data_IF_456255054377
#
_entry.id   IF_456255054377
#
_cell.length_a   1.000
_cell.length_b   1.000
_cell.length_c   1.000
_cell.angle_alpha   90.00
_cell.angle_beta   90.00
_cell.angle_gamma   90.00
#
_symmetry.space_group_name_H-M   'P 1'
#
loop_
_entity.id
_entity.type
_entity.pdbx_description
1 polymer ?
#
# COMPACT_ATOMS: atom_id res chain seq x y z
N UNK A 1 -16.16 -22.68 -33.60
CA UNK A 1 -14.89 -22.33 -33.97
C UNK A 1 -13.89 -22.01 -32.87
N UNK A 2 -13.28 -22.84 -31.76
CA UNK A 2 -12.80 -22.53 -30.93
C UNK A 2 -11.41 -21.71 -31.34
N UNK A 3 -11.47 -20.69 -30.81
CA UNK A 3 -10.03 -20.08 -31.55
C UNK A 3 -8.93 -20.77 -30.56
N UNK A 4 -7.95 -21.36 -31.49
CA UNK A 4 -6.39 -21.57 -31.63
C UNK A 4 -5.98 -20.98 -30.40
N UNK A 5 -6.09 -21.24 -28.86
CA UNK A 5 -5.13 -20.12 -27.86
C UNK A 5 -3.80 -20.32 -28.33
N UNK A 6 -3.25 -19.68 -29.83
CA UNK A 6 -1.86 -19.61 -29.68
C UNK A 6 -1.06 -19.03 -28.59
N UNK A 7 -0.51 -20.24 -28.18
CA UNK A 7 0.61 -20.23 -26.69
C UNK A 7 0.98 -19.13 -26.92
N UNK A 8 0.79 -18.19 -25.61
CA UNK A 8 1.17 -16.78 -25.76
C UNK A 8 2.67 -16.72 -25.05
N UNK A 9 3.49 -16.15 -26.36
CA UNK A 9 4.77 -16.34 -26.31
C UNK A 9 5.24 -15.16 -24.90
N UNK A 10 6.32 -15.90 -24.31
CA UNK A 10 7.22 -15.77 -23.13
C UNK A 10 6.93 -13.60 -23.10
N UNK A 11 7.70 -12.99 -24.40
CA UNK A 11 7.05 -11.70 -24.72
C UNK A 11 6.16 -10.95 -24.77
N UNK A 12 4.95 -11.70 -25.03
CA UNK A 12 3.71 -11.08 -24.58
C UNK A 12 3.08 -10.86 -23.23
N UNK A 13 3.54 -12.23 -22.55
CA UNK A 13 3.25 -12.38 -21.22
C UNK A 13 3.86 -11.41 -20.22
N UNK A 14 5.57 -11.28 -20.20
CA UNK A 14 6.32 -10.54 -19.40
C UNK A 14 5.67 -8.95 -19.22
N UNK A 15 4.95 -8.08 -20.36
CA UNK A 15 4.14 -6.92 -20.18
C UNK A 15 2.98 -6.88 -19.22
N UNK A 16 2.59 -8.17 -19.79
CA UNK A 16 0.74 -7.98 -19.25
C UNK A 16 1.07 -8.52 -17.26
N UNK A 17 1.72 -9.32 -17.90
CA UNK A 17 2.43 -9.76 -16.07
C UNK A 17 2.63 -8.53 -15.30
N UNK A 18 3.63 -7.51 -15.80
CA UNK A 18 4.52 -6.52 -15.20
C UNK A 18 3.23 -5.62 -14.83
N UNK A 19 2.42 -5.33 -15.47
CA UNK A 19 1.32 -4.00 -16.00
C UNK A 19 0.21 -4.81 -14.59
N UNK A 20 0.13 -6.41 -14.44
CA UNK A 20 -1.08 -6.76 -13.60
C UNK A 20 -0.32 -5.84 -12.23
N UNK A 21 0.87 -6.63 -11.79
CA UNK A 21 2.02 -6.43 -10.66
C UNK A 21 1.76 -5.17 -10.34
N UNK A 22 1.93 -4.04 -10.99
CA UNK A 22 1.98 -2.90 -10.95
C UNK A 22 0.56 -2.08 -10.42
N UNK A 23 -0.31 -2.76 -10.91
CA UNK A 23 -2.03 -2.48 -10.43
C UNK A 23 -2.48 -2.71 -9.15
N UNK A 24 -1.76 -4.45 -8.82
CA UNK A 24 -2.11 -4.44 -7.87
C UNK A 24 -0.75 -4.00 -6.48
N UNK A 25 0.51 -4.07 -6.72
CA UNK A 25 1.05 -3.07 -5.68
C UNK A 25 0.15 -1.67 -5.58
N UNK A 26 -0.42 -1.16 -6.46
CA UNK A 26 -0.82 0.15 -6.14
C UNK A 26 -2.10 0.15 -5.49
N UNK A 27 -3.07 -0.89 -5.51
CA UNK A 27 -3.79 -1.44 -4.60
C UNK A 27 -3.85 -1.40 -3.28
N UNK A 28 -2.89 -2.15 -3.21
CA UNK A 28 -1.96 -2.78 -2.13
C UNK A 28 -1.77 -1.00 -1.48
N UNK A 29 -0.37 -0.08 -2.03
CA UNK A 29 0.17 0.65 -1.21
C UNK A 29 -1.41 1.63 -0.91
N UNK A 30 -2.61 2.24 -1.20
CA UNK A 30 -3.32 2.57 -1.25
C UNK A 30 -3.65 2.68 -0.33
N UNK A 31 -4.19 1.19 0.37
CA UNK A 31 -4.84 0.54 1.56
C UNK A 31 -3.68 0.86 2.44
N UNK A 32 -2.52 0.85 2.23
CA UNK A 32 -1.54 0.55 3.64
C UNK A 32 -1.60 2.70 4.03
N UNK A 33 -1.60 3.12 2.73
CA UNK A 33 -1.38 4.71 2.62
C UNK A 33 -2.36 5.21 3.39
N UNK A 34 -4.03 4.87 3.73
CA UNK A 34 -5.00 5.30 3.99
C UNK A 34 -5.11 5.76 5.73
N UNK A 35 -4.60 5.00 6.53
CA UNK A 35 -4.54 5.26 8.08
C UNK A 35 -3.70 6.24 8.25
N UNK A 36 -2.33 6.54 7.83
CA UNK A 36 -1.31 7.58 7.36
C UNK A 36 -2.04 8.87 7.23
N UNK A 37 -2.99 8.95 6.18
CA UNK A 37 -3.59 10.30 6.00
C UNK A 37 -4.74 10.73 6.94
N UNK A 38 -6.01 9.57 7.52
CA UNK A 38 -6.46 10.07 8.53
C UNK A 38 -6.04 10.48 9.64
N UNK A 39 -4.47 9.69 10.17
CA UNK A 39 -3.65 10.63 11.34
C UNK A 39 -3.19 12.07 10.63
N UNK A 40 -3.13 12.36 9.40
CA UNK A 40 -2.77 14.00 8.85
C UNK A 40 -3.39 14.43 9.47
N UNK A 41 -4.92 13.92 8.77
CA UNK A 41 -6.44 15.04 8.83
C UNK A 41 -6.38 15.22 10.19
N UNK A 42 -6.51 14.36 11.00
CA UNK A 42 -6.58 14.65 12.23
C UNK A 42 -5.79 15.50 13.29
N UNK A 43 -5.09 14.96 13.03
CA UNK A 43 -3.12 16.32 13.63
C UNK A 43 -3.63 17.89 13.01
N UNK A 44 -4.01 17.82 11.62
CA UNK A 44 -4.18 19.13 11.46
C UNK A 44 -5.21 19.79 11.55
N UNK A 45 -6.25 18.74 11.93
CA UNK A 45 -7.91 19.73 12.26
C UNK A 45 -7.39 19.99 14.31
N UNK A 46 -6.49 19.17 14.86
CA UNK A 46 -6.55 19.73 16.02
C UNK A 46 -5.49 20.74 16.34
N UNK A 47 -4.34 20.97 15.44
CA UNK A 47 -3.79 22.18 14.82
C UNK A 47 -4.29 23.12 15.01
N UNK A 48 -5.64 23.15 14.20
CA UNK A 48 -6.41 24.30 13.51
C UNK A 48 -7.12 24.80 14.68
N UNK A 49 -7.69 23.87 15.37
CA UNK A 49 -8.69 24.03 16.57
C UNK A 49 -7.90 24.82 17.25
N UNK A 50 -6.86 24.60 17.83
CA UNK A 50 -5.93 25.15 18.98
C UNK A 50 -5.25 26.43 18.66
N UNK A 51 -5.39 26.84 17.18
CA UNK A 51 -5.14 28.36 16.33
C UNK A 51 -3.60 28.13 15.83
N UNK A 52 -2.91 27.19 15.79
CA UNK A 52 -1.50 26.60 15.85
C UNK A 52 -1.13 26.82 14.36
N UNK A 53 -1.50 28.05 13.41
CA UNK A 53 -1.19 27.81 11.96
C UNK A 53 0.14 27.79 11.54
N UNK A 54 0.95 28.30 12.07
CA UNK A 54 2.58 28.84 11.91
C UNK A 54 3.35 27.09 11.82
N UNK A 55 2.76 26.15 12.62
CA UNK A 55 3.48 24.77 12.97
C UNK A 55 3.07 23.83 12.23
N UNK A 56 4.04 23.46 10.91
CA UNK A 56 3.52 22.43 10.01
C UNK A 56 3.17 20.63 10.76
N UNK A 57 2.00 20.53 10.38
CA UNK A 57 1.12 19.61 10.88
C UNK A 57 1.73 18.16 10.64
N UNK A 58 2.99 18.31 9.76
CA UNK A 58 3.78 17.07 9.37
C UNK A 58 4.40 16.94 10.11
N UNK A 59 5.24 17.72 10.82
CA UNK A 59 6.11 17.93 11.48
C UNK A 59 5.80 16.90 12.86
N UNK A 60 4.26 17.01 13.40
CA UNK A 60 3.68 16.44 14.45
C UNK A 60 3.62 14.90 13.66
N UNK A 61 3.11 14.61 12.62
CA UNK A 61 2.36 13.75 12.53
C UNK A 61 3.05 12.51 11.96
N UNK A 62 4.66 12.87 11.60
CA UNK A 62 5.74 11.91 10.94
C UNK A 62 6.03 10.79 12.03
N UNK A 63 6.18 11.34 13.76
CA UNK A 63 6.41 10.54 14.84
C UNK A 63 5.39 9.77 15.09
N UNK A 64 4.26 10.26 15.53
CA UNK A 64 2.83 9.52 15.38
C UNK A 64 3.06 8.55 14.50
N UNK A 65 2.72 8.49 12.93
CA UNK A 65 2.83 7.69 12.36
C UNK A 65 3.81 6.71 12.45
N UNK A 66 5.31 7.18 12.66
CA UNK A 66 6.06 6.16 12.88
C UNK A 66 5.95 5.20 14.24
N UNK A 67 5.39 5.43 15.48
CA UNK A 67 5.18 4.78 16.40
C UNK A 67 3.94 4.30 16.28
N UNK A 68 2.83 4.32 15.51
CA UNK A 68 1.28 3.64 15.05
C UNK A 68 1.74 2.37 14.39
N UNK A 69 3.04 2.89 13.44
CA UNK A 69 3.42 1.68 12.54
C UNK A 69 4.31 0.52 13.03
N UNK A 70 5.24 1.14 14.18
CA UNK A 70 5.95 -0.48 15.13
C UNK A 70 5.22 -0.69 16.37
N UNK A 71 3.71 -0.06 16.69
CA UNK A 71 3.01 -0.10 17.49
C UNK A 71 2.07 -1.57 17.11
N UNK A 72 1.73 -1.83 15.91
CA UNK A 72 1.18 -2.63 15.01
C UNK A 72 1.98 -3.64 14.52
N UNK A 73 3.06 -3.76 14.99
CA UNK A 73 4.10 -4.18 13.84
C UNK A 73 3.87 -4.22 12.58
N UNK A 74 3.72 -3.34 11.77
CA UNK A 74 3.78 -3.38 10.20
C UNK A 74 4.62 -4.01 9.52
N UNK A 75 5.70 -3.74 9.98
CA UNK A 75 6.35 -5.01 9.23
C UNK A 75 6.24 -5.95 9.31
N UNK A 76 5.87 -6.64 9.86
CA UNK A 76 5.88 -8.34 9.98
C UNK A 76 4.49 -8.57 9.01
N UNK A 77 3.31 -7.75 9.40
CA UNK A 77 1.94 -7.51 8.63
C UNK A 77 2.49 -7.54 7.16
N UNK A 78 2.85 -6.81 6.43
CA UNK A 78 3.02 -6.36 5.21
C UNK A 78 3.91 -7.09 4.71
N UNK A 79 5.15 -7.87 5.25
CA UNK A 79 6.04 -8.57 4.51
C UNK A 79 5.12 -10.01 4.38
N UNK A 80 4.24 -10.76 5.45
CA UNK A 80 4.00 -12.26 5.66
C UNK A 80 2.45 -11.86 4.46
N UNK A 81 1.57 -10.56 5.08
CA UNK A 81 0.48 -10.80 3.51
C UNK A 81 1.18 -10.94 1.92
N UNK A 82 2.66 -10.15 2.11
CA UNK A 82 2.70 -10.28 0.46
C UNK A 82 3.25 -11.88 0.04
N UNK A 83 4.31 -12.23 1.01
CA UNK A 83 4.77 -13.67 1.04
C UNK A 83 3.58 -14.58 0.72
N UNK A 84 3.05 -14.41 1.63
CA UNK A 84 1.16 -15.44 1.75
C UNK A 84 0.83 -15.60 0.21
N UNK A 85 0.56 -14.35 -0.27
CA UNK A 85 0.02 -14.47 -1.76
C UNK A 85 0.87 -14.90 -2.79
N UNK A 86 1.59 -15.06 -3.14
CA UNK A 86 2.37 -15.48 -3.38
C UNK A 86 2.47 -17.52 -3.65
N UNK A 87 2.40 -17.30 -2.06
CA UNK A 87 2.74 -18.71 -2.04
C UNK A 87 1.52 -19.79 -2.19
N UNK A 88 0.39 -18.78 -1.88
CA UNK A 88 -1.06 -19.44 -2.37
C UNK A 88 -0.87 -19.58 -3.79
N UNK A 89 -0.78 -18.62 -4.33
CA UNK A 89 -0.09 -18.94 -6.03
C UNK A 89 0.13 -19.99 -6.64
N UNK A 90 1.08 -20.48 -5.79
CA UNK A 90 2.09 -21.39 -6.10
C UNK A 90 1.65 -22.58 -5.59
N UNK A 91 0.45 -22.84 -4.93
CA UNK A 91 -0.25 -24.13 -4.43
C UNK A 91 -1.11 -24.54 -5.60
N UNK A 92 -1.32 -23.79 -6.97
CA UNK A 92 -2.44 -23.92 -8.03
C UNK A 92 -1.79 -24.18 -9.04
#
# INVERSE_FOLDING_TARGET
>A
MAADEGEATLFSLLPAYALSEIKSAFEIGFYIYLPFVVVDLVISSILLALGMMMMSPVTISIPVKLILFVAIDGWSLISKGLVMQYIELAQY
#
